data_IF_270660856779
#
_entry.id   IF_270660856779
#
_cell.length_a   1.000
_cell.length_b   1.000
_cell.length_c   1.000
_cell.angle_alpha   90.00
_cell.angle_beta   90.00
_cell.angle_gamma   90.00
#
_symmetry.space_group_name_H-M   'P 1'
#
loop_
_entity.id
_entity.type
_entity.pdbx_description
1 polymer ?
#
# COMPACT_ATOMS: atom_id res chain seq x y z
N UNK A 1 -27.51 17.27 -14.63
CA UNK A 1 -26.44 16.15 -14.79
C UNK A 1 -25.13 17.60 -13.74
N UNK A 2 -24.99 16.91 -12.31
CA UNK A 2 -24.06 17.70 -11.51
C UNK A 2 -22.54 17.64 -11.65
N UNK A 3 -22.09 18.43 -12.32
CA UNK A 3 -20.60 17.87 -12.51
C UNK A 3 -19.33 17.07 -11.29
N UNK A 4 -18.84 16.71 -11.50
CA UNK A 4 -17.98 16.13 -10.70
C UNK A 4 -17.41 17.28 -10.05
N UNK A 5 -16.99 17.46 -8.61
CA UNK A 5 -16.24 18.76 -7.79
C UNK A 5 -15.04 17.82 -8.71
N UNK A 6 -14.81 19.07 -8.80
CA UNK A 6 -12.64 18.91 -9.48
C UNK A 6 -11.52 18.84 -8.45
N UNK A 7 -12.07 19.01 -7.19
CA UNK A 7 -11.01 18.65 -5.83
C UNK A 7 -11.40 17.17 -5.32
N UNK A 8 -12.91 16.56 -5.83
CA UNK A 8 -12.44 15.28 -5.68
C UNK A 8 -12.07 14.86 -6.80
N UNK A 9 -12.23 15.21 -8.25
CA UNK A 9 -11.28 14.33 -9.20
C UNK A 9 -9.94 14.31 -8.98
N UNK A 10 -8.85 15.37 -8.18
CA UNK A 10 -7.90 15.66 -8.27
C UNK A 10 -7.36 14.85 -7.12
N UNK A 11 -8.15 14.48 -6.10
CA UNK A 11 -8.10 13.81 -4.78
C UNK A 11 -8.22 12.26 -5.76
N UNK A 12 -9.13 11.74 -6.68
CA UNK A 12 -9.25 10.21 -7.06
C UNK A 12 -8.30 10.19 -8.20
N UNK A 13 -7.64 11.07 -8.61
CA UNK A 13 -6.41 10.71 -9.41
C UNK A 13 -5.19 10.42 -8.99
N UNK A 14 -4.90 11.56 -7.71
CA UNK A 14 -3.65 11.19 -6.78
C UNK A 14 -3.67 9.69 -5.94
N UNK A 15 -4.96 9.32 -5.83
CA UNK A 15 -5.33 8.07 -4.87
C UNK A 15 -5.17 6.55 -5.93
N UNK A 16 -4.96 6.72 -6.89
CA UNK A 16 -5.09 6.09 -7.95
C UNK A 16 -3.15 5.51 -8.61
N UNK A 17 -2.73 6.59 -8.77
CA UNK A 17 -1.61 7.02 -8.67
C UNK A 17 -0.89 6.53 -7.56
N UNK A 18 -1.00 6.56 -6.08
CA UNK A 18 -0.58 6.11 -5.21
C UNK A 18 -0.29 4.69 -5.23
N UNK A 19 -1.97 3.68 -5.56
CA UNK A 19 -1.85 2.63 -5.81
C UNK A 19 -1.15 2.18 -6.51
N UNK A 20 -1.28 2.59 -7.81
CA UNK A 20 -0.33 1.96 -8.95
C UNK A 20 1.10 2.33 -8.34
N UNK A 21 1.49 3.00 -7.77
CA UNK A 21 3.24 2.98 -7.39
C UNK A 21 3.08 1.96 -6.60
N UNK A 22 2.05 1.96 -5.63
CA UNK A 22 2.25 0.80 -4.37
C UNK A 22 2.16 -0.74 -5.23
N UNK A 23 1.38 -0.79 -5.91
CA UNK A 23 1.63 -2.68 -7.01
C UNK A 23 2.83 -2.64 -7.73
N UNK A 24 3.31 -1.56 -7.98
CA UNK A 24 4.70 -1.38 -9.00
C UNK A 24 6.31 -1.95 -8.00
N UNK A 25 5.95 -1.28 -6.47
CA UNK A 25 7.21 -1.47 -6.16
C UNK A 25 6.59 -2.85 -4.85
N UNK A 26 5.86 -3.54 -4.72
CA UNK A 26 5.54 -4.86 -4.65
C UNK A 26 5.68 -5.75 -5.75
N UNK A 27 5.75 -5.61 -7.04
CA UNK A 27 6.07 -6.45 -8.26
C UNK A 27 7.39 -6.13 -8.03
N UNK A 28 8.08 -5.14 -7.81
CA UNK A 28 10.03 -5.00 -7.48
C UNK A 28 10.54 -5.86 -6.55
N UNK A 29 9.68 -5.66 -5.19
CA UNK A 29 10.23 -6.27 -4.06
C UNK A 29 9.98 -8.12 -4.74
N UNK A 30 8.86 -8.07 -4.71
CA UNK A 30 8.72 -9.72 -4.73
C UNK A 30 9.67 -10.37 -6.09
N UNK A 31 10.30 -9.98 -7.38
CA UNK A 31 11.18 -10.29 -7.77
C UNK A 31 12.83 -9.96 -7.04
N UNK A 32 13.10 -8.84 -6.29
CA UNK A 32 14.27 -9.12 -5.51
C UNK A 32 14.36 -10.38 -4.09
N UNK A 33 12.91 -10.56 -3.24
CA UNK A 33 12.92 -12.02 -2.87
C UNK A 33 13.40 -12.88 -4.14
N UNK A 34 12.39 -13.27 -5.36
CA UNK A 34 12.54 -14.24 -6.19
C UNK A 34 14.09 -14.46 -5.76
N UNK A 35 15.21 -13.22 -6.61
CA UNK A 35 16.98 -13.32 -6.84
C UNK A 35 17.10 -13.62 -5.13
N UNK A 36 16.97 -13.40 -4.40
CA UNK A 36 17.50 -13.70 -3.17
C UNK A 36 17.26 -15.10 -2.38
N UNK A 37 16.36 -15.69 -2.91
CA UNK A 37 16.12 -17.42 -2.35
C UNK A 37 15.04 -17.56 -3.63
N UNK A 38 15.87 -18.18 -4.52
CA UNK A 38 15.64 -19.00 -5.88
C UNK A 38 15.21 -20.46 -5.40
N UNK A 39 15.03 -20.57 -4.78
CA UNK A 39 15.53 -22.07 -4.12
C UNK A 39 13.65 -22.54 -3.27
N UNK A 40 13.03 -21.49 -2.81
CA UNK A 40 11.79 -21.02 -2.64
C UNK A 40 10.64 -20.93 -3.21
N UNK A 41 9.54 -21.73 -2.51
CA UNK A 41 8.23 -21.86 -3.71
C UNK A 41 7.36 -20.46 -3.73
N UNK A 42 6.73 -20.32 -4.60
CA UNK A 42 6.16 -19.19 -4.83
C UNK A 42 5.09 -18.95 -3.70
N UNK A 43 4.81 -19.77 -2.71
CA UNK A 43 3.74 -19.54 -1.50
C UNK A 43 4.82 -18.79 -0.64
N UNK A 44 5.93 -18.94 -0.34
CA UNK A 44 6.76 -18.63 0.79
C UNK A 44 7.40 -17.43 0.58
N UNK A 45 7.30 -17.03 -0.65
CA UNK A 45 7.91 -15.52 -0.87
C UNK A 45 6.97 -14.95 -0.99
N UNK A 46 5.42 -15.17 -1.16
CA UNK A 46 4.29 -14.42 -0.59
C UNK A 46 4.05 -14.53 0.52
N UNK A 47 4.52 -15.38 1.56
CA UNK A 47 4.54 -15.08 2.98
C UNK A 47 5.62 -13.98 3.18
N UNK A 48 6.58 -14.05 2.62
CA UNK A 48 8.16 -13.61 3.02
C UNK A 48 7.57 -11.76 2.76
N UNK A 49 7.20 -11.78 1.39
CA UNK A 49 6.50 -10.49 1.14
C UNK A 49 5.46 -9.64 1.57
N UNK A 50 4.56 -10.33 2.51
CA UNK A 50 3.56 -9.93 3.49
C UNK A 50 4.37 -9.61 4.44
N UNK A 51 5.00 -10.07 4.95
CA UNK A 51 5.94 -9.63 6.32
C UNK A 51 6.96 -8.89 6.09
N UNK A 52 7.68 -8.20 5.14
CA UNK A 52 8.12 -7.40 4.94
C UNK A 52 7.40 -6.25 4.46
N UNK A 53 6.56 -5.88 4.22
CA UNK A 53 5.35 -5.07 4.07
C UNK A 53 5.05 -4.92 5.49
N UNK A 54 4.91 -5.46 6.20
CA UNK A 54 4.23 -5.33 7.67
C UNK A 54 5.34 -4.65 8.72
N UNK A 55 6.73 -4.60 7.71
CA UNK A 55 7.99 -4.64 8.84
C UNK A 55 9.14 -3.89 8.05
N UNK A 56 8.70 -3.20 7.13
CA UNK A 56 9.39 -2.85 6.24
C UNK A 56 10.21 -1.14 6.69
N UNK A 57 11.33 -1.08 6.50
CA UNK A 57 12.03 -0.42 6.93
C UNK A 57 11.26 1.54 6.84
N UNK A 58 11.19 2.08 7.45
CA UNK A 58 10.59 3.44 7.44
C UNK A 58 8.96 3.58 7.83
N UNK A 59 8.66 2.42 7.62
CA UNK A 59 6.72 2.17 7.80
C UNK A 59 6.78 1.14 8.82
N UNK A 60 7.74 1.49 10.31
CA UNK A 60 7.15 0.43 11.36
C UNK A 60 6.28 0.23 12.10
N UNK A 61 5.87 1.98 12.11
CA UNK A 61 4.53 2.21 12.31
C UNK A 61 3.28 2.28 11.41
N UNK A 62 3.72 1.58 10.14
CA UNK A 62 2.81 1.69 9.10
C UNK A 62 3.39 3.35 7.86
N UNK A 63 2.18 3.54 7.03
CA UNK A 63 2.07 4.76 6.17
C UNK A 63 1.85 6.26 6.82
N UNK A 64 1.49 5.90 7.90
CA UNK A 64 1.16 7.62 8.73
C UNK A 64 0.68 7.12 10.29
N UNK A 65 1.35 8.15 11.18
CA UNK A 65 0.53 7.82 12.54
C UNK A 65 -0.67 8.37 12.35
N UNK A 66 -1.39 7.32 12.17
CA UNK A 66 -3.03 7.77 12.29
C UNK A 66 -3.42 8.25 13.44
N UNK A 67 -4.45 9.48 13.06
CA UNK A 67 -4.72 9.90 14.78
C UNK A 67 -6.09 8.78 14.80
N UNK A 68 -5.82 8.65 16.43
CA UNK A 68 -6.64 8.06 17.08
C UNK A 68 -8.13 8.41 17.03
N UNK A 69 -9.45 7.84 16.20
CA UNK A 69 -10.64 8.71 16.12
C UNK A 69 -11.47 7.42 17.15
N UNK A 70 -12.74 7.81 17.80
CA UNK A 70 -13.68 7.25 18.14
C UNK A 70 -14.74 6.58 17.01
N UNK A 71 -14.98 5.54 16.90
CA UNK A 71 -16.10 5.30 16.64
C UNK A 71 -17.12 4.52 17.19
N UNK A 72 -18.87 5.03 16.86
CA UNK A 72 -18.57 5.63 15.10
C UNK A 72 -18.15 7.28 14.92
N UNK A 73 -17.67 6.97 13.48
CA UNK A 73 -17.00 8.44 13.18
C UNK A 73 -18.37 9.44 12.77
N UNK A 74 -18.19 10.50 13.97
CA UNK A 74 -19.43 11.77 13.58
C UNK A 74 -19.08 11.87 12.39
N UNK A 75 -20.10 11.78 11.50
CA UNK A 75 -20.10 13.00 10.23
C UNK A 75 -20.16 14.32 10.19
N UNK A 76 -18.92 15.06 9.45
CA UNK A 76 -19.32 16.27 9.67
C UNK A 76 -20.69 16.73 8.74
#
# INVERSE_FOLDING_TARGET
MTGVDPRLEAAARRLRLALDMFSTGERLMRERLRRAHPELPAQDLELRLREWLRTRPGAEFGDSAGTRAAWPRQRP
#
